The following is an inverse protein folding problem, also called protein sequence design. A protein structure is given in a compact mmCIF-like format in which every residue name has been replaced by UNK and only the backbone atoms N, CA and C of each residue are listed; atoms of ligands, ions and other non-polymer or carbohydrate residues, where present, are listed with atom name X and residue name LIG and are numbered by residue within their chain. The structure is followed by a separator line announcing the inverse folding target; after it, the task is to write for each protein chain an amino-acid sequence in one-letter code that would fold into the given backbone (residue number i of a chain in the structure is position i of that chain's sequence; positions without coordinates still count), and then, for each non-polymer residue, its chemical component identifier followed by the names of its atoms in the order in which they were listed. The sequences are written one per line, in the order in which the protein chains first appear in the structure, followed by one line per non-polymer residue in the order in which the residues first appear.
data_IF_148289882799
#
_entry.id   IF_148289882799
#
_cell.length_a   1.000
_cell.length_b   1.000
_cell.length_c   1.000
_cell.angle_alpha   90.00
_cell.angle_beta   90.00
_cell.angle_gamma   90.00
#
_symmetry.space_group_name_H-M   'P 1'
#
loop_
_entity.id
_entity.type
_entity.pdbx_description
1 polymer ?
#
# COMPACT_ATOMS: atom_id res chain seq x y z
N UNK A 1 -13.10 -10.91 -15.88
CA UNK A 1 -11.71 -11.39 -16.65
C UNK A 1 -10.74 -10.18 -16.35
N UNK A 2 -10.84 -9.87 -15.31
CA UNK A 2 -9.98 -7.89 -15.13
C UNK A 2 -9.74 -7.72 -13.78
N UNK A 3 -10.11 -8.52 -12.57
CA UNK A 3 -9.76 -8.37 -11.59
C UNK A 3 -7.90 -8.81 -10.96
N UNK A 4 -7.81 -10.05 -11.87
CA UNK A 4 -6.22 -10.83 -11.03
C UNK A 4 -5.43 -9.16 -12.40
N UNK A 5 -5.68 -8.96 -13.30
CA UNK A 5 -4.54 -7.90 -13.66
C UNK A 5 -4.63 -6.49 -12.72
N UNK A 6 -5.88 -6.11 -11.97
CA UNK A 6 -5.84 -5.13 -11.36
C UNK A 6 -4.75 -5.45 -9.87
N UNK A 7 -5.11 -6.63 -9.44
CA UNK A 7 -4.39 -7.30 -8.29
C UNK A 7 -3.08 -7.36 -8.67
N UNK A 8 -2.19 -7.52 -9.75
CA UNK A 8 -1.00 -8.04 -9.75
C UNK A 8 -0.52 -6.72 -10.34
N UNK A 9 -1.26 -5.40 -10.75
CA UNK A 9 -1.01 -4.08 -11.21
C UNK A 9 -0.85 -3.83 -9.68
N UNK A 10 -1.67 -3.68 -8.54
CA UNK A 10 -1.43 -3.23 -7.18
C UNK A 10 -0.60 -3.41 -6.33
N UNK A 11 -0.17 -4.78 -6.11
CA UNK A 11 0.88 -6.03 -5.49
C UNK A 11 2.24 -5.11 -6.45
N UNK A 12 2.19 -4.83 -7.36
CA UNK A 12 3.85 -4.49 -8.12
C UNK A 12 4.12 -3.11 -7.55
N UNK A 13 2.92 -1.98 -7.41
CA UNK A 13 2.85 -1.11 -6.76
C UNK A 13 3.29 -0.95 -5.19
N UNK A 14 2.78 -1.43 -4.60
CA UNK A 14 3.27 -2.16 -3.35
C UNK A 14 4.68 -2.65 -3.08
N UNK A 15 5.14 -3.51 -3.85
CA UNK A 15 6.38 -3.82 -3.90
C UNK A 15 7.34 -2.92 -3.96
N UNK A 16 7.34 -1.74 -5.29
CA UNK A 16 7.86 -0.62 -5.25
C UNK A 16 7.67 0.08 -4.43
N UNK A 17 6.61 0.42 -3.25
CA UNK A 17 6.36 1.14 -2.08
C UNK A 17 7.52 0.44 -1.00
N UNK A 18 7.24 -0.57 -0.65
CA UNK A 18 8.07 -1.73 -0.19
C UNK A 18 9.27 -1.07 0.03
N UNK A 19 10.37 -1.73 -0.82
CA UNK A 19 11.33 -1.39 -1.58
C UNK A 19 12.03 0.07 -1.54
N UNK A 20 11.30 1.41 -1.61
CA UNK A 20 11.20 2.42 -1.57
C UNK A 20 11.49 3.11 0.00
N UNK A 21 10.52 2.19 1.19
CA UNK A 21 11.13 2.47 2.26
C UNK A 21 12.03 1.27 2.76
N UNK A 22 12.34 0.79 2.47
CA UNK A 22 13.19 0.10 2.76
C UNK A 22 14.50 0.33 2.81
N UNK A 23 14.47 1.25 1.64
CA UNK A 23 15.92 2.39 1.35
C UNK A 23 15.63 4.09 1.90
N UNK A 24 14.52 4.06 2.19
CA UNK A 24 14.47 5.28 3.21
C UNK A 24 13.42 5.15 3.69
N UNK A 25 14.13 4.35 5.24
CA UNK A 25 13.16 4.20 6.20
C UNK A 25 12.46 5.70 6.75
N UNK A 26 12.49 6.66 7.04
CA UNK A 26 12.04 8.02 7.35
C UNK A 26 11.07 8.51 6.14
N UNK A 27 10.42 7.32 5.71
CA UNK A 27 9.34 7.57 4.59
C UNK A 27 8.13 7.38 5.34
N UNK A 28 8.47 5.98 6.70
CA UNK A 28 7.53 5.37 7.42
C UNK A 28 7.18 6.48 8.05
N UNK A 29 7.65 7.15 8.75
CA UNK A 29 7.05 8.72 9.28
C UNK A 29 6.35 9.56 8.82
N UNK A 30 6.30 9.71 7.44
CA UNK A 30 5.20 9.69 6.29
C UNK A 30 4.15 9.08 6.38
N UNK A 31 3.78 7.82 5.99
CA UNK A 31 2.71 6.74 6.30
C UNK A 31 2.05 6.98 7.43
N UNK A 32 2.74 7.15 8.62
CA UNK A 32 1.81 7.28 9.91
C UNK A 32 1.70 8.38 9.92
N UNK A 33 1.88 9.41 9.60
CA UNK A 33 1.03 10.79 9.46
C UNK A 33 0.26 10.84 9.01
N UNK A 34 0.15 10.40 7.67
CA UNK A 34 -0.98 10.05 6.50
C UNK A 34 -2.04 8.96 6.88
N UNK A 35 -1.55 8.14 7.51
CA UNK A 35 -2.76 7.42 8.09
C UNK A 35 -3.51 7.90 9.24
N UNK A 36 -2.53 8.47 10.11
CA UNK A 36 -3.47 9.48 11.02
C UNK A 36 -4.43 10.23 10.90
N UNK A 37 -4.03 11.66 9.74
CA UNK A 37 -4.82 12.17 9.57
C UNK A 37 -5.58 11.62 8.36
N UNK A 38 -5.67 10.65 7.69
CA UNK A 38 -6.92 10.55 6.72
C UNK A 38 -7.64 9.41 7.81
N UNK A 39 -7.12 9.07 8.94
CA UNK A 39 -8.73 8.80 9.65
C UNK A 39 -9.19 9.63 11.04
N UNK A 40 -8.72 11.23 10.76
CA UNK A 40 -9.91 11.86 10.98
C UNK A 40 -10.44 12.54 9.85
N UNK A 41 -10.62 11.89 8.77
CA UNK A 41 -10.79 12.51 7.78
C UNK A 41 -12.68 12.34 7.62
N UNK A 42 -14.09 13.49 8.06
CA UNK A 42 -15.13 13.02 8.15
C UNK A 42 -16.03 12.15 7.12
N UNK A 43 -15.80 12.31 5.84
CA UNK A 43 -15.75 11.73 4.37
C UNK A 43 -15.31 10.48 4.37
N UNK A 44 -14.56 9.98 4.95
CA UNK A 44 -14.31 8.53 5.19
C UNK A 44 -15.27 7.63 5.23
N UNK A 45 -15.68 6.46 4.58
CA UNK A 45 -16.65 5.50 4.95
C UNK A 45 -15.76 4.63 6.02
N UNK A 46 -16.97 4.14 7.16
CA UNK A 46 -16.52 2.89 8.07
C UNK A 46 -15.84 2.04 8.07
N UNK A 47 -15.86 1.58 6.48
CA UNK A 47 -15.23 0.14 6.06
C UNK A 47 -13.41 0.47 5.50
N UNK A 48 -13.81 2.32 5.30
CA UNK A 48 -11.96 2.18 5.08
C UNK A 48 -11.47 2.56 5.85
N UNK A 49 -11.95 3.28 7.15
CA UNK A 49 -12.20 3.37 8.76
C UNK A 49 -11.32 2.09 9.26
N UNK A 50 -12.25 1.50 9.20
CA UNK A 50 -12.25 -0.01 9.68
C UNK A 50 -10.91 -0.60 9.17
N UNK A 51 -10.31 -0.52 8.05
CA UNK A 51 -9.17 -1.14 7.47
C UNK A 51 -8.06 -0.16 8.09
N UNK A 52 -7.97 1.11 7.95
CA UNK A 52 -6.94 1.61 8.44
C UNK A 52 -6.61 1.60 9.93
N UNK A 53 -7.72 1.70 11.05
CA UNK A 53 -7.27 1.18 11.62
C UNK A 53 -6.82 -0.01 12.41
N UNK A 54 -6.73 -1.13 11.45
CA UNK A 54 -6.12 -2.33 11.31
C UNK A 54 -4.77 -2.33 11.25
N UNK A 55 -4.57 -1.09 10.13
CA UNK A 55 -3.44 -0.94 9.91
C UNK A 55 -2.70 -0.31 11.01
N UNK A 56 -3.16 0.78 11.75
CA UNK A 56 -2.86 1.31 12.82
C UNK A 56 -1.95 0.42 13.88
N UNK A 57 -3.11 -0.85 13.99
CA UNK A 57 -2.72 -1.64 15.14
C UNK A 57 -1.36 -2.53 14.97
N UNK A 58 -1.45 -3.20 13.10
CA UNK A 58 -0.20 -3.64 12.69
C UNK A 58 0.71 -2.48 12.77
N UNK A 59 1.16 -1.17 12.59
CA UNK A 59 2.15 -0.45 12.73
C UNK A 59 2.64 -0.11 14.71
N UNK A 60 1.54 -1.11 15.29
CA UNK A 60 1.86 -1.07 16.50
C UNK A 60 2.37 -2.23 17.06
N UNK A 61 2.05 -3.12 16.63
CA UNK A 61 2.21 -4.52 16.84
C UNK A 61 3.43 -5.35 16.20
N UNK A 62 3.42 -4.65 15.02
CA UNK A 62 4.70 -5.09 14.00
C UNK A 62 5.83 -4.60 13.96
N UNK A 63 7.26 -5.29 13.57
CA UNK A 63 8.37 -4.69 13.32
C UNK A 63 8.15 -4.22 11.71
N UNK A 64 9.29 -3.14 11.35
CA UNK A 64 9.35 -2.32 10.04
C UNK A 64 9.47 -3.72 8.93
N UNK A 65 10.02 -4.85 8.63
CA UNK A 65 9.79 -5.92 8.19
C UNK A 65 9.19 -6.52 7.94
N UNK A 66 8.63 -6.71 8.98
CA UNK A 66 7.07 -7.83 9.26
C UNK A 66 5.60 -6.84 8.36
N UNK A 67 5.63 -5.30 8.45
CA UNK A 67 4.70 -4.19 7.60
C UNK A 67 4.86 -4.47 6.23
N UNK A 68 6.34 -4.85 5.78
CA UNK A 68 6.77 -4.93 4.21
C UNK A 68 6.24 -6.06 3.81
N UNK A 69 6.45 -7.06 4.95
CA UNK A 69 5.97 -8.27 4.01
C UNK A 69 4.57 -8.53 4.24
N UNK A 70 3.88 -8.01 4.99
CA UNK A 70 2.32 -7.43 4.35
C UNK A 70 1.55 -6.93 3.33
N UNK A 71 2.33 -6.06 3.51
CA UNK A 71 2.40 -5.16 2.24
C UNK A 71 2.29 -6.09 0.66
N UNK A 72 3.40 -6.66 0.65
CA UNK A 72 3.73 -7.40 -0.40
C UNK A 72 3.50 -9.17 -0.28
N UNK A 73 2.28 -9.54 0.50
CA UNK A 73 1.90 -10.31 0.69
C UNK A 73 0.87 -10.96 -0.34
N UNK A 74 1.06 -11.74 -0.97
CA UNK A 74 -0.17 -12.39 -2.13
C UNK A 74 -0.79 -13.75 -1.38
N UNK A 75 -1.62 -13.06 -0.86
CA UNK A 75 -2.71 -13.79 0.00
C UNK A 75 -3.85 -12.72 0.29
N UNK A 76 -5.15 -13.85 0.27
CA UNK A 76 -6.25 -12.90 0.04
C UNK A 76 -6.54 -11.58 1.33
N UNK A 77 -5.70 -12.27 2.19
CA UNK A 77 -5.54 -11.27 3.42
C UNK A 77 -4.95 -10.05 3.22
N UNK A 78 -3.68 -10.02 2.42
CA UNK A 78 -2.83 -9.13 2.05
C UNK A 78 -3.57 -8.16 1.19
N UNK A 79 -4.86 -8.86 0.15
CA UNK A 79 -5.04 -8.12 -1.59
C UNK A 79 -6.36 -7.35 -0.47
N UNK A 80 -7.25 -7.64 0.68
CA UNK A 80 -7.93 -6.87 1.84
C UNK A 80 -7.51 -5.54 2.13
N UNK A 81 -6.20 -5.84 2.52
CA UNK A 81 -5.48 -4.71 3.27
C UNK A 81 -4.86 -3.65 2.15
N UNK A 82 -4.58 -4.46 0.99
CA UNK A 82 -3.71 -3.22 0.03
C UNK A 82 -4.97 -2.55 -0.53
N UNK A 83 -6.06 -2.83 -0.38
CA UNK A 83 -7.23 -1.94 -1.14
C UNK A 83 -7.40 -0.89 -0.46
N UNK A 84 -7.40 -0.89 1.00
CA UNK A 84 -7.22 0.41 1.95
C UNK A 84 -5.87 0.78 2.68
N UNK A 85 -5.04 1.14 1.78
CA UNK A 85 -3.35 1.26 2.26
C UNK A 85 -3.42 2.51 2.79
N UNK A 86 -2.64 2.84 3.89
CA UNK A 86 -2.24 4.17 4.23
C UNK A 86 -0.70 4.63 3.44
N UNK A 87 -0.35 4.15 2.35
CA UNK A 87 1.29 3.62 1.63
C UNK A 87 0.99 4.77 0.62
N UNK A 88 -0.26 5.21 0.39
CA UNK A 88 -0.49 6.45 -0.92
C UNK A 88 0.00 7.89 -0.79
N UNK A 89 0.92 8.12 -1.74
CA UNK A 89 1.39 9.26 -1.78
C UNK A 89 3.05 9.23 -1.61
N UNK A 90 3.72 7.89 -1.40
CA UNK A 90 5.19 7.41 -1.57
C UNK A 90 5.71 7.42 -3.02
N UNK A 91 4.79 6.91 -3.99
CA UNK A 91 5.15 6.71 -5.02
C UNK A 91 4.99 8.01 -5.96
N UNK A 92 6.14 8.81 -6.42
CA UNK A 92 5.93 9.84 -7.48
C UNK A 92 4.57 9.55 -8.89
N UNK A 93 4.35 10.45 -9.38
CA UNK A 93 3.75 10.44 -10.79
C UNK A 93 4.51 9.38 -11.69
N UNK A 94 5.83 9.69 -12.00
CA UNK A 94 6.51 9.15 -12.69
C UNK A 94 6.99 7.68 -12.29
N UNK A 95 7.53 7.34 -11.00
CA UNK A 95 7.71 5.49 -10.58
C UNK A 95 6.31 4.97 -10.53
N UNK A 96 4.60 5.73 -10.67
CA UNK A 96 3.99 4.91 -10.78
C UNK A 96 3.88 4.31 -12.30
N UNK A 97 3.98 5.21 -13.28
CA UNK A 97 4.00 5.02 -14.65
C UNK A 97 5.41 4.04 -15.03
N UNK A 98 6.20 3.82 -14.52
CA UNK A 98 7.01 3.19 -14.81
C UNK A 98 6.44 1.76 -14.40
N UNK A 99 5.63 1.52 -12.95
CA UNK A 99 4.87 0.50 -13.16
C UNK A 99 3.59 0.00 -14.30
N UNK A 100 3.28 1.00 -14.66
CA UNK A 100 1.94 0.81 -15.44
C UNK A 100 2.55 0.35 -17.12
N UNK A 101 3.89 1.17 -17.40
CA UNK A 101 4.53 0.68 -18.67
C UNK A 101 4.83 -0.75 -18.98
N UNK A 102 5.51 -1.23 -17.70
CA UNK A 102 5.89 -2.54 -17.78
C UNK A 102 4.90 -3.44 -17.78
N UNK A 103 3.69 -3.32 -17.09
CA UNK A 103 1.94 -4.70 -17.43
C UNK A 103 1.64 -4.30 -18.69
N UNK A 104 1.84 -2.49 -19.23
CA UNK A 104 1.27 -2.52 -20.92
C UNK A 104 2.00 -3.49 -21.96
N UNK A 105 3.40 -3.32 -21.55
CA UNK A 105 4.48 -4.16 -22.35
C UNK A 105 4.35 -5.34 -22.41
N UNK A 106 4.04 -5.88 -20.81
CA UNK A 106 4.41 -7.50 -20.51
C UNK A 106 3.08 -7.76 -21.72
N UNK A 107 1.80 -7.03 -21.89
CA UNK A 107 0.62 -7.79 -22.00
C UNK A 107 1.18 -7.88 -24.43
N UNK A 108 1.28 -8.94 -24.30
CA UNK A 108 1.34 -9.63 -25.23
C UNK A 108 1.50 -10.85 -25.26
#
# INVERSE_FOLDING_TARGET
MGHDLIDRRSLALNRLVAEKIRRQPELMDFVRKNLDRTLCEPILSESCKNALREWRSIFSLKSFDEILSILVEDSYEGQRLRQSTPFTGILNQRERLEVFRRYEQSGV
#
